data_IF_727537517122
#
_entry.id   IF_727537517122
#
_cell.length_a   1.000
_cell.length_b   1.000
_cell.length_c   1.000
_cell.angle_alpha   90.00
_cell.angle_beta   90.00
_cell.angle_gamma   90.00
#
_symmetry.space_group_name_H-M   'P 1'
#
loop_
_entity.id
_entity.type
_entity.pdbx_description
1 polymer ?
#
# COMPACT_ATOMS: atom_id res chain seq x y z
N UNK A 1 24.41 -0.55 -26.61
CA UNK A 1 23.12 -0.04 -25.82
C UNK A 1 22.91 -1.19 -25.07
N UNK A 2 23.40 -2.50 -24.93
CA UNK A 2 22.61 -3.53 -23.64
C UNK A 2 23.43 -3.35 -22.40
N UNK A 3 25.01 -3.08 -22.90
CA UNK A 3 25.59 -3.00 -21.36
C UNK A 3 25.12 -1.60 -20.50
N UNK A 4 24.88 -0.49 -21.22
CA UNK A 4 24.43 0.88 -20.22
C UNK A 4 22.97 0.46 -19.95
N UNK A 5 22.64 -0.32 -20.21
CA UNK A 5 20.97 -0.43 -19.74
C UNK A 5 21.31 -1.42 -18.64
N UNK A 6 22.12 -2.58 -18.62
CA UNK A 6 22.71 -3.53 -17.66
C UNK A 6 23.32 -2.68 -16.41
N UNK A 7 24.28 -1.93 -16.57
CA UNK A 7 24.68 -1.15 -15.69
C UNK A 7 23.65 0.12 -14.84
N UNK A 8 22.81 0.10 -15.62
CA UNK A 8 21.97 1.05 -15.09
C UNK A 8 21.00 0.54 -13.90
N UNK A 9 20.50 -0.92 -14.87
CA UNK A 9 19.59 -1.88 -13.91
C UNK A 9 20.47 -2.19 -12.56
N UNK A 10 21.66 -2.44 -12.05
CA UNK A 10 22.29 -2.98 -10.58
C UNK A 10 21.72 -2.03 -9.58
N UNK A 11 22.04 -0.45 -9.77
CA UNK A 11 21.84 0.13 -8.57
C UNK A 11 20.41 0.37 -8.49
N UNK A 12 19.59 0.08 -9.30
CA UNK A 12 17.80 -0.23 -10.02
C UNK A 12 17.33 -1.36 -8.58
N UNK A 13 18.37 -2.05 -8.74
CA UNK A 13 17.96 -3.48 -8.08
C UNK A 13 18.80 -3.47 -6.41
N UNK A 14 19.61 -2.48 -6.36
CA UNK A 14 20.14 -2.19 -4.91
C UNK A 14 18.74 -1.52 -4.04
N UNK A 15 18.36 -0.41 -4.92
CA UNK A 15 18.00 0.36 -4.28
C UNK A 15 15.86 -0.30 -4.39
N UNK A 16 16.09 -1.30 -4.49
CA UNK A 16 14.70 -1.97 -4.93
C UNK A 16 14.30 -2.89 -3.72
N UNK A 17 15.87 -3.38 -3.38
CA UNK A 17 15.62 -4.40 -2.06
C UNK A 17 15.80 -3.53 -1.31
N UNK A 18 16.31 -2.81 -0.77
CA UNK A 18 16.96 -2.14 0.17
C UNK A 18 15.51 -1.27 0.93
N UNK A 19 14.63 -0.78 -0.75
CA UNK A 19 13.03 -0.45 -0.29
C UNK A 19 12.21 -1.84 -0.06
N UNK A 20 12.12 -2.88 -0.86
CA UNK A 20 11.44 -3.89 0.10
C UNK A 20 11.82 -4.58 1.48
N UNK A 21 13.35 -4.22 1.69
CA UNK A 21 13.82 -4.85 3.06
C UNK A 21 12.91 -3.75 3.83
N UNK A 22 13.10 -2.29 3.74
CA UNK A 22 12.59 -1.73 4.77
C UNK A 22 10.71 -1.57 4.93
N UNK A 23 10.65 -2.04 3.93
CA UNK A 23 8.73 -1.79 4.02
C UNK A 23 8.58 -3.64 4.90
N UNK A 24 9.13 -4.70 4.14
CA UNK A 24 8.84 -5.75 4.85
C UNK A 24 9.17 -5.55 7.02
N UNK A 25 10.19 -4.86 6.80
CA UNK A 25 10.67 -4.72 8.29
C UNK A 25 9.39 -3.62 9.14
N UNK A 26 8.86 -3.00 8.45
CA UNK A 26 8.16 -1.90 8.98
C UNK A 26 6.63 -2.81 9.02
N UNK A 27 6.33 -3.38 7.89
CA UNK A 27 5.49 -4.12 7.81
C UNK A 27 5.14 -5.34 9.31
N UNK A 28 6.36 -5.86 9.34
CA UNK A 28 6.14 -6.79 10.22
C UNK A 28 6.17 -6.16 12.18
N UNK A 29 6.52 -4.85 11.87
CA UNK A 29 7.12 -4.21 13.06
C UNK A 29 5.71 -3.30 13.73
N UNK A 30 5.35 -2.88 12.03
CA UNK A 30 4.53 -1.72 13.23
C UNK A 30 2.28 -2.97 13.11
N UNK A 31 2.62 -4.08 12.40
CA UNK A 31 1.44 -5.12 12.07
C UNK A 31 1.52 -5.59 13.64
N UNK A 32 2.85 -6.06 14.24
CA UNK A 32 2.50 -6.67 15.53
C UNK A 32 2.70 -5.76 16.78
N UNK A 33 2.58 -4.07 16.33
CA UNK A 33 2.79 -2.65 17.82
C UNK A 33 1.43 -2.93 17.12
N UNK A 34 0.50 -2.95 16.62
CA UNK A 34 -0.95 -2.04 16.46
C UNK A 34 -1.45 -3.92 16.84
N UNK A 35 -1.39 -5.19 16.85
CA UNK A 35 -1.95 -6.22 17.95
C UNK A 35 -1.54 -5.57 19.20
N UNK A 36 -0.56 -5.30 19.39
CA UNK A 36 -0.04 -5.25 21.03
C UNK A 36 -0.52 -3.95 21.78
N UNK A 37 -0.35 -3.19 21.15
CA UNK A 37 -1.07 -1.66 21.87
C UNK A 37 -2.94 -1.85 21.66
N UNK A 38 -3.42 -2.44 20.82
CA UNK A 38 -5.10 -2.21 20.25
C UNK A 38 -5.42 -4.09 21.20
N UNK A 39 -4.71 -4.53 21.55
CA UNK A 39 -5.06 -5.95 22.06
C UNK A 39 -6.28 -5.62 22.78
N UNK A 40 -6.21 -4.52 23.90
CA UNK A 40 -7.70 -4.45 24.91
C UNK A 40 -8.54 -3.52 24.37
N UNK A 41 -8.23 -2.77 23.39
CA UNK A 41 -9.67 -2.09 22.29
C UNK A 41 -10.48 -3.29 21.91
N UNK A 42 -11.87 -2.79 21.79
CA UNK A 42 -12.70 -3.64 21.06
C UNK A 42 -12.24 -4.19 19.91
N UNK A 43 -12.36 -5.67 19.76
CA UNK A 43 -11.93 -6.47 18.46
C UNK A 43 -11.87 -5.80 17.05
N UNK A 44 -13.29 -5.23 17.23
CA UNK A 44 -13.73 -4.35 15.28
C UNK A 44 -12.73 -3.40 15.73
N UNK A 45 -12.10 -1.93 16.39
CA UNK A 45 -11.64 -1.44 16.59
C UNK A 45 -9.79 -1.66 15.23
N UNK A 46 -9.30 -2.84 16.43
CA UNK A 46 -8.19 -4.07 16.24
C UNK A 46 -8.19 -3.95 15.03
N UNK A 47 -9.45 -4.51 13.90
CA UNK A 47 -9.88 -5.13 12.81
C UNK A 47 -9.60 -3.97 11.93
N UNK A 48 -10.20 -2.70 12.49
CA UNK A 48 -10.22 -2.05 11.36
C UNK A 48 -8.96 -0.98 11.25
N UNK A 49 -7.80 -0.65 12.31
CA UNK A 49 -6.83 -0.61 12.37
C UNK A 49 -5.86 -1.29 11.33
N UNK A 50 -6.10 -2.33 11.43
CA UNK A 50 -4.63 -3.54 10.72
C UNK A 50 -5.26 -3.63 9.13
N UNK A 51 -6.87 -4.14 8.65
CA UNK A 51 -7.58 -3.41 7.38
C UNK A 51 -7.16 -2.25 6.67
N UNK A 52 -6.74 -1.40 7.65
CA UNK A 52 -6.17 0.59 7.14
C UNK A 52 -5.04 0.28 6.48
N UNK A 53 -4.29 -0.29 7.61
CA UNK A 53 -2.79 -0.44 7.59
C UNK A 53 -1.91 -0.91 6.46
N UNK A 54 -2.69 -2.17 6.12
CA UNK A 54 -2.78 -3.23 5.27
C UNK A 54 -2.81 -2.41 3.77
N UNK A 55 -3.64 -1.50 3.44
CA UNK A 55 -3.92 -1.11 1.87
C UNK A 55 -3.42 0.17 2.00
N UNK A 56 -3.06 1.25 3.09
CA UNK A 56 -2.52 2.49 3.31
C UNK A 56 -1.27 2.54 2.50
N UNK A 57 -0.47 1.22 3.26
CA UNK A 57 0.85 1.46 3.31
C UNK A 57 1.43 1.22 1.68
N UNK A 58 0.37 0.16 0.90
CA UNK A 58 0.78 -0.12 -0.48
C UNK A 58 0.84 1.41 -1.07
N UNK A 59 -0.38 2.26 -1.05
CA UNK A 59 -0.47 3.16 -1.63
C UNK A 59 0.37 4.69 -1.40
N UNK A 60 1.16 4.36 0.10
CA UNK A 60 2.39 5.06 0.44
C UNK A 60 3.78 4.70 -0.06
N UNK A 61 3.78 3.48 -0.18
CA UNK A 61 4.80 2.82 -0.96
C UNK A 61 5.24 2.81 -2.26
N UNK A 62 4.21 2.90 -3.06
CA UNK A 62 3.90 3.18 -4.44
C UNK A 62 4.52 4.49 -4.75
N UNK A 63 3.58 5.69 -4.10
CA UNK A 63 4.05 6.94 -3.83
C UNK A 63 5.57 7.45 -3.67
N UNK A 64 6.00 6.60 -2.94
CA UNK A 64 7.31 6.67 -2.26
C UNK A 64 8.22 6.45 -3.59
N UNK A 65 7.99 5.01 -4.13
CA UNK A 65 8.96 4.49 -5.24
C UNK A 65 8.61 5.23 -6.26
N UNK A 66 7.27 6.11 -6.91
CA UNK A 66 7.41 6.84 -7.90
C UNK A 66 8.09 7.97 -7.82
N UNK A 67 8.07 8.99 -6.64
CA UNK A 67 8.72 10.06 -6.26
C UNK A 67 9.94 9.69 -6.08
N UNK A 68 11.04 8.76 -5.81
CA UNK A 68 12.24 7.89 -5.97
C UNK A 68 12.33 8.18 -7.06
N UNK A 69 11.94 7.38 -7.88
CA UNK A 69 11.65 7.24 -9.59
C UNK A 69 12.05 8.69 -10.87
N UNK A 70 11.31 9.29 -10.02
CA UNK A 70 11.38 11.07 -10.74
C UNK A 70 12.83 11.42 -10.03
N UNK A 71 12.73 11.94 -8.89
CA UNK A 71 13.92 12.62 -8.57
C UNK A 71 15.08 12.24 -8.67
N UNK A 72 15.22 10.88 -7.66
CA UNK A 72 16.87 10.33 -7.75
C UNK A 72 17.13 9.26 -8.59
N UNK A 73 16.49 8.39 -9.00
CA UNK A 73 16.66 6.80 -9.37
C UNK A 73 16.64 7.01 -11.12
N UNK A 74 15.56 7.90 -11.45
CA UNK A 74 15.41 8.29 -13.02
C UNK A 74 15.22 6.99 -14.08
N UNK A 75 14.76 5.56 -12.98
CA UNK A 75 14.87 4.40 -13.95
C UNK A 75 13.29 3.96 -13.76
N UNK A 76 12.37 3.29 -15.22
CA UNK A 76 11.50 3.08 -14.80
C UNK A 76 11.17 1.22 -13.97
N UNK A 77 12.55 1.41 -14.30
CA UNK A 77 12.34 -0.62 -14.49
C UNK A 77 12.51 -0.60 -12.67
N UNK A 78 13.07 0.29 -12.09
CA UNK A 78 13.24 0.46 -10.54
C UNK A 78 11.72 0.42 -9.95
N UNK A 79 10.41 1.01 -10.82
CA UNK A 79 9.00 1.26 -10.23
C UNK A 79 8.57 -0.17 -10.76
N UNK A 80 9.23 -0.58 -11.67
CA UNK A 80 8.16 -1.92 -12.17
C UNK A 80 8.74 -3.10 -11.34
N UNK A 81 9.93 -3.27 -11.12
CA UNK A 81 10.10 -4.33 -9.83
C UNK A 81 10.10 -3.82 -8.78
N UNK A 82 9.79 -2.86 -8.39
CA UNK A 82 9.50 -2.62 -7.08
C UNK A 82 8.34 -2.83 -6.48
N UNK A 83 7.48 -2.58 -7.59
CA UNK A 83 5.70 -2.60 -7.49
C UNK A 83 5.03 -3.63 -7.79
N UNK A 84 5.90 -4.84 -8.71
CA UNK A 84 5.77 -6.20 -9.41
C UNK A 84 5.63 -6.28 -7.85
N UNK A 85 7.03 -6.80 -6.91
CA UNK A 85 7.72 -7.64 -6.30
C UNK A 85 6.61 -7.17 -5.29
N UNK A 86 6.35 -5.98 -4.75
CA UNK A 86 5.21 -5.46 -3.56
C UNK A 86 3.42 -6.06 -3.29
N UNK A 87 3.03 -6.33 -5.03
CA UNK A 87 2.12 -6.81 -5.48
C UNK A 87 1.97 -8.73 -5.08
N UNK A 88 3.05 -9.26 -5.72
CA UNK A 88 3.61 -10.65 -5.34
C UNK A 88 3.64 -10.97 -4.00
N UNK A 89 4.01 -9.93 -2.99
CA UNK A 89 3.98 -9.92 -1.25
C UNK A 89 2.73 -10.50 -1.05
N UNK A 90 1.84 -9.12 -1.72
CA UNK A 90 0.28 -9.27 -0.92
C UNK A 90 -0.55 -10.42 -1.27
N UNK A 91 0.03 -10.76 -2.60
CA UNK A 91 -0.81 -12.35 -2.86
C UNK A 91 -0.32 -13.30 -2.34
N UNK A 92 1.21 -13.42 -1.77
CA UNK A 92 1.69 -14.58 -1.24
C UNK A 92 1.39 -14.32 0.33
N UNK A 93 1.29 -13.15 0.81
CA UNK A 93 0.97 -13.22 2.27
C UNK A 93 -0.66 -12.45 2.49
N UNK A 94 -1.81 -13.10 1.52
CA UNK A 94 -2.88 -12.71 1.60
C UNK A 94 -3.66 -13.85 2.41
N UNK A 95 -3.37 -14.63 2.67
CA UNK A 95 -3.76 -15.67 3.59
C UNK A 95 -3.44 -15.33 5.39
N UNK A 96 -1.91 -14.61 5.29
CA UNK A 96 -2.19 -14.08 6.34
C UNK A 96 -2.85 -12.85 7.28
N UNK A 97 -3.46 -12.43 6.18
CA UNK A 97 -4.35 -10.56 6.26
C UNK A 97 -5.81 -10.91 6.03
N UNK A 98 -6.51 -12.94 5.35
CA UNK A 98 -7.50 -12.59 4.93
C UNK A 98 -8.42 -13.13 5.97
N UNK A 99 -7.96 -13.14 7.51
CA UNK A 99 -8.37 -13.06 8.47
C UNK A 99 -9.30 -11.74 9.20
N UNK A 100 -8.58 -10.66 8.51
CA UNK A 100 -9.20 -9.50 8.53
C UNK A 100 -10.52 -9.06 7.81
N UNK A 101 -10.84 -9.70 6.78
CA UNK A 101 -11.59 -9.53 5.73
C UNK A 101 -12.89 -10.41 5.77
N UNK A 102 -11.95 -11.77 6.88
CA UNK A 102 -12.96 -12.67 6.93
C UNK A 102 -14.18 -12.32 8.17
N UNK A 103 -13.19 -11.64 9.33
CA UNK A 103 -13.80 -10.84 10.40
C UNK A 103 -15.18 -9.66 9.93
N UNK A 104 -14.86 -9.34 8.70
CA UNK A 104 -16.03 -8.06 8.87
C UNK A 104 -16.66 -8.56 7.77
N UNK A 105 -16.69 -10.29 6.99
CA UNK A 105 -17.88 -10.89 6.23
C UNK A 105 -18.57 -11.60 7.35
N UNK A 106 -17.85 -12.04 8.75
CA UNK A 106 -18.74 -12.69 10.05
C UNK A 106 -19.54 -11.81 10.37
N UNK A 107 -19.02 -10.49 10.91
CA UNK A 107 -19.80 -9.67 11.51
C UNK A 107 -19.93 -8.45 10.56
N UNK A 108 -20.84 -8.36 9.59
CA UNK A 108 -21.33 -7.34 8.93
C UNK A 108 -21.47 -6.00 9.56
N UNK A 109 -20.11 -5.04 8.78
CA UNK A 109 -20.62 -3.67 8.52
C UNK A 109 -21.86 -3.37 8.01
N UNK A 110 -22.05 -2.47 8.40
CA UNK A 110 -23.25 -0.95 7.31
C UNK A 110 -22.65 -1.07 5.83
N UNK A 111 -23.84 -1.21 4.85
CA UNK A 111 -23.82 -1.24 3.51
C UNK A 111 -22.72 -0.51 3.43
N UNK A 112 -22.84 0.39 3.63
CA UNK A 112 -21.84 2.16 3.49
C UNK A 112 -20.27 2.15 3.58
N UNK A 113 -20.07 1.05 4.93
CA UNK A 113 -18.99 0.59 5.30
C UNK A 113 -18.12 -0.08 4.49
N UNK A 114 -19.13 -1.53 4.07
CA UNK A 114 -18.26 -1.87 3.20
C UNK A 114 -17.94 -1.97 1.93
N UNK A 115 -18.80 -1.57 1.30
CA UNK A 115 -18.67 -0.13 -0.06
C UNK A 115 -17.27 0.58 0.29
N UNK A 116 -17.08 1.23 1.51
CA UNK A 116 -15.86 1.86 1.30
C UNK A 116 -14.69 1.11 1.46
N UNK A 117 -14.34 -0.07 2.33
CA UNK A 117 -13.94 -0.94 2.00
C UNK A 117 -13.06 -1.69 0.63
N UNK A 118 -14.18 -2.02 -0.10
CA UNK A 118 -13.82 -2.09 -1.21
C UNK A 118 -13.46 -1.22 -2.16
N UNK A 119 -14.03 -0.01 -1.81
CA UNK A 119 -13.09 1.48 -3.07
C UNK A 119 -11.88 1.46 -2.17
N UNK A 120 -11.58 1.03 -1.46
CA UNK A 120 -10.06 1.32 -0.37
C UNK A 120 -9.12 0.11 -0.89
N UNK A 121 -9.62 -0.97 -0.76
CA UNK A 121 -8.54 -2.01 -1.84
C UNK A 121 -8.89 -1.76 -3.07
N UNK A 122 -9.62 -1.03 -4.18
CA UNK A 122 -9.72 -0.55 -5.61
C UNK A 122 -8.79 0.24 -5.28
N UNK A 123 -8.73 1.20 -4.35
CA UNK A 123 -7.57 2.22 -4.68
C UNK A 123 -6.33 2.27 -4.52
N UNK A 124 -5.87 1.39 -3.57
CA UNK A 124 -4.62 0.47 -3.08
C UNK A 124 -4.22 -0.09 -4.34
N UNK A 125 -5.00 -1.36 -4.67
CA UNK A 125 -4.38 -2.48 -5.76
C UNK A 125 -4.29 -1.65 -7.39
N UNK A 126 -5.43 -0.49 -7.20
CA UNK A 126 -5.93 0.52 -8.51
C UNK A 126 -4.51 1.19 -8.96
N UNK A 127 -4.13 1.54 -8.16
CA UNK A 127 -2.82 2.90 -7.76
C UNK A 127 -1.75 2.16 -8.35
N UNK A 128 -1.71 0.97 -7.89
CA UNK A 128 -0.08 0.21 -8.19
C UNK A 128 -0.01 -0.01 -9.62
N UNK A 129 -1.22 -0.71 -10.06
CA UNK A 129 -1.65 -0.93 -11.50
C UNK A 129 -1.38 0.26 -12.25
N UNK A 130 -1.89 1.16 -12.01
CA UNK A 130 -2.02 2.58 -12.82
C UNK A 130 -0.71 2.94 -12.84
N UNK A 131 -0.27 3.17 -11.54
CA UNK A 131 1.63 3.00 -11.39
C UNK A 131 2.39 2.24 -13.03
N UNK A 132 1.71 1.17 -12.94
CA UNK A 132 2.49 0.43 -13.95
C UNK A 132 2.29 0.42 -15.47
N UNK A 133 0.88 0.70 -15.64
CA UNK A 133 0.49 0.92 -16.82
C UNK A 133 0.33 2.13 -17.23
N UNK A 134 1.09 3.25 -16.22
CA UNK A 134 0.90 4.74 -17.09
C UNK A 134 2.72 4.83 -17.45
N UNK A 135 3.11 3.89 -17.05
CA UNK A 135 4.62 4.02 -16.99
C UNK A 135 5.52 3.47 -18.52
N UNK A 136 4.08 2.13 -18.84
CA UNK A 136 4.37 1.97 -20.16
C UNK A 136 4.30 2.68 -21.23
N UNK A 137 3.51 4.14 -21.09
CA UNK A 137 3.34 5.36 -22.35
C UNK A 137 4.38 6.68 -21.59
N UNK A 138 4.78 6.56 -20.72
CA UNK A 138 5.47 7.96 -20.41
C UNK A 138 6.68 7.47 -19.39
N UNK A 139 7.72 8.06 -19.32
CA UNK A 139 8.90 7.70 -18.16
C UNK A 139 8.71 8.21 -16.90
N UNK A 140 7.62 8.96 -16.24
CA UNK A 140 7.25 9.43 -15.09
C UNK A 140 5.95 9.23 -14.78
N UNK A 141 5.36 9.33 -13.80
CA UNK A 141 3.94 9.88 -12.85
C UNK A 141 4.38 11.08 -12.88
N UNK A 142 3.11 11.99 -13.23
CA UNK A 142 2.84 13.20 -12.92
C UNK A 142 2.49 13.30 -11.51
N UNK A 143 3.22 14.58 -10.70
CA UNK A 143 3.09 14.62 -9.39
C UNK A 143 2.05 15.12 -8.61
N UNK A 144 0.73 15.60 -9.93
CA UNK A 144 -0.62 15.86 -9.39
C UNK A 144 -1.28 14.52 -8.89
N UNK A 145 -1.00 13.30 -9.98
CA UNK A 145 -1.35 11.69 -9.61
C UNK A 145 -0.80 11.60 -8.10
N UNK A 146 0.33 11.04 -8.17
CA UNK A 146 0.92 10.54 -6.72
C UNK A 146 0.01 11.41 -5.66
N UNK A 147 0.24 13.03 -5.48
CA UNK A 147 -0.50 13.48 -4.93
C UNK A 147 -1.58 13.36 -4.19
N UNK A 148 -2.72 13.21 -5.84
CA UNK A 148 -4.35 12.60 -5.91
C UNK A 148 -4.02 11.51 -5.05
N UNK A 149 -3.74 10.08 -5.42
CA UNK A 149 -3.65 9.07 -4.90
C UNK A 149 -3.34 9.03 -3.14
N UNK A 150 -2.09 9.80 -2.76
CA UNK A 150 -2.20 9.62 -1.78
C UNK A 150 -3.09 10.62 -1.07
N UNK A 151 -3.26 11.73 -1.44
CA UNK A 151 -4.04 12.82 -0.46
C UNK A 151 -5.68 11.75 -0.55
N UNK A 152 -6.16 10.42 -1.19
CA UNK A 152 -7.46 10.14 -0.93
C UNK A 152 -7.16 8.77 -0.38
N UNK A 153 -6.05 8.68 0.02
CA UNK A 153 -5.55 7.58 0.52
C UNK A 153 -6.02 7.55 1.92
N UNK A 154 -4.77 9.17 2.37
CA UNK A 154 -4.89 10.12 3.74
C UNK A 154 -6.87 9.96 4.13
N UNK A 155 -7.24 10.70 3.32
CA UNK A 155 -8.27 11.10 3.99
C UNK A 155 -9.22 9.92 3.90
N UNK A 156 -9.41 8.62 3.03
CA UNK A 156 -10.41 7.89 3.49
C UNK A 156 -9.62 6.78 4.50
N UNK A 157 -8.44 7.03 5.18
CA UNK A 157 -8.13 5.96 5.90
C UNK A 157 -8.42 6.81 7.57
N UNK A 158 -8.27 7.66 7.46
CA UNK A 158 -8.53 9.18 8.39
C UNK A 158 -10.03 8.75 8.94
N UNK A 159 -10.88 8.83 7.65
CA UNK A 159 -12.20 9.15 7.55
C UNK A 159 -13.00 7.18 8.48
N UNK A 160 -12.30 6.27 7.63
CA UNK A 160 -12.54 5.12 8.01
C UNK A 160 -12.31 4.49 9.56
N UNK A 161 -11.23 5.16 10.13
CA UNK A 161 -10.82 4.91 11.85
C UNK A 161 -12.06 5.60 12.20
N UNK A 162 -12.47 6.86 11.77
CA UNK A 162 -13.45 7.90 12.78
C UNK A 162 -14.77 7.46 12.75
N UNK A 163 -15.35 7.43 11.26
CA UNK A 163 -16.38 7.31 11.10
C UNK A 163 -16.83 5.95 11.42
N UNK A 164 -16.56 4.51 11.41
CA UNK A 164 -16.67 3.34 11.60
C UNK A 164 -15.83 2.78 12.47
N UNK A 165 -14.91 2.81 13.00
CA UNK A 165 -14.07 2.35 14.05
C UNK A 165 -13.85 2.93 15.40
N UNK A 166 -14.15 3.67 15.88
CA UNK A 166 -14.06 4.97 16.69
C UNK A 166 -15.81 5.08 16.85
N UNK A 167 -16.40 4.38 18.16
CA UNK A 167 -17.77 4.91 18.47
C UNK A 167 -17.24 6.16 18.82
N UNK A 168 -17.95 7.03 18.42
CA UNK A 168 -18.53 8.57 18.91
C UNK A 168 -19.48 8.45 19.23
N UNK A 169 -19.39 8.12 20.72
CA UNK A 169 -20.72 7.63 21.86
C UNK A 169 -21.42 6.30 21.68
#
# INVERSE_FOLDING_TARGET
MIFQSIIKFIPALLYSIAFLGLFYWQFLSVYDFIIHNFTQSKLFVLFGYLFIYIFFISIVATSTINILQKYLIKAKTFVIITVITLLIFYILSFDDFYHIIDYFIQFPLSSTAIMGMIFFIILSLGYALYSLGILYFRDSIPISHILIFLFLGVIYSVGFIHIYCMPLF
#
